data_IF_067545229688
#
_entry.id   IF_067545229688
#
_cell.length_a   1.000
_cell.length_b   1.000
_cell.length_c   1.000
_cell.angle_alpha   90.00
_cell.angle_beta   90.00
_cell.angle_gamma   90.00
#
_symmetry.space_group_name_H-M   'P 1'
#
loop_
_entity.id
_entity.type
_entity.pdbx_description
1 polymer ?
#
# COMPACT_ATOMS: atom_id res chain seq x y z
N UNK A 1 -24.72 -0.44 -21.49
CA UNK A 1 -24.08 -1.82 -21.44
C UNK A 1 -22.72 -1.23 -20.17
N UNK A 2 -23.29 -1.96 -18.77
CA UNK A 2 -21.85 -1.37 -17.88
C UNK A 2 -20.80 -2.39 -18.21
N UNK A 3 -19.73 -1.79 -18.43
CA UNK A 3 -18.57 -2.78 -19.06
C UNK A 3 -18.08 -3.14 -17.52
N UNK A 4 -17.73 -4.53 -17.53
CA UNK A 4 -17.23 -5.32 -16.53
C UNK A 4 -15.67 -5.38 -16.44
N UNK A 5 -15.10 -4.39 -14.84
CA UNK A 5 -13.45 -3.90 -14.89
C UNK A 5 -12.98 -5.30 -13.78
N UNK A 6 -12.30 -5.60 -14.62
CA UNK A 6 -11.47 -6.77 -13.66
C UNK A 6 -9.88 -6.10 -13.40
N UNK A 7 -9.42 -6.04 -11.90
CA UNK A 7 -8.07 -5.63 -11.11
C UNK A 7 -7.91 -6.29 -10.43
N UNK A 8 -6.51 -6.46 -10.16
CA UNK A 8 -6.42 -7.09 -9.08
C UNK A 8 -6.11 -5.82 -7.25
N UNK A 9 -6.43 -6.02 -6.42
CA UNK A 9 -6.52 -5.23 -5.19
C UNK A 9 -5.80 -5.99 -3.62
N UNK A 10 -5.14 -5.04 -3.07
CA UNK A 10 -5.35 -5.44 -1.99
C UNK A 10 -5.64 -5.45 -0.93
N UNK A 11 -6.26 -6.15 -0.02
CA UNK A 11 -7.65 -5.62 1.67
C UNK A 11 -6.33 -4.89 2.35
N UNK A 12 -7.22 -3.72 2.59
CA UNK A 12 -6.19 -2.73 3.51
C UNK A 12 -7.34 -2.89 4.90
N UNK A 13 -8.61 -2.96 5.00
CA UNK A 13 -9.80 -2.35 6.07
C UNK A 13 -10.85 -3.39 6.02
N UNK A 14 -11.20 -4.07 6.81
CA UNK A 14 -13.00 -5.00 7.19
C UNK A 14 -13.17 -4.41 7.81
N UNK A 15 -14.86 -4.28 7.45
CA UNK A 15 -16.02 -3.50 8.30
C UNK A 15 -17.06 -4.28 8.12
N UNK A 16 -17.70 -5.13 9.33
CA UNK A 16 -18.83 -5.60 9.26
C UNK A 16 -19.69 -4.92 8.78
N UNK A 17 -21.04 -5.06 7.85
CA UNK A 17 -22.12 -4.86 6.86
C UNK A 17 -23.21 -5.85 7.19
N UNK A 18 -24.75 -5.01 7.90
CA UNK A 18 -25.41 -6.01 8.24
C UNK A 18 -24.91 -7.13 8.49
N UNK A 19 -25.94 -7.90 8.23
CA UNK A 19 -25.89 -9.31 9.28
C UNK A 19 -24.99 -10.49 8.86
N UNK A 20 -24.75 -10.52 7.74
CA UNK A 20 -23.74 -11.46 6.70
C UNK A 20 -22.71 -10.96 5.61
N UNK A 21 -22.94 -9.56 5.54
CA UNK A 21 -21.89 -9.05 4.59
C UNK A 21 -20.88 -7.95 4.96
N UNK A 22 -19.58 -7.81 4.54
CA UNK A 22 -18.72 -7.01 4.75
C UNK A 22 -18.74 -6.02 3.69
N UNK A 23 -18.17 -4.95 4.44
CA UNK A 23 -17.30 -4.03 3.22
C UNK A 23 -16.34 -4.28 3.35
N UNK A 24 -14.83 -4.11 2.18
CA UNK A 24 -13.75 -4.30 2.43
C UNK A 24 -13.14 -2.57 1.65
N UNK A 25 -12.14 -2.22 2.49
CA UNK A 25 -11.74 -1.25 1.76
C UNK A 25 -10.61 -1.74 0.75
N UNK A 26 -9.89 -1.57 0.11
CA UNK A 26 -8.79 -2.06 -0.84
C UNK A 26 -7.86 -0.86 -1.20
N UNK A 27 -6.86 -1.16 -2.30
CA UNK A 27 -6.17 -0.38 -3.41
C UNK A 27 -6.35 -1.17 -4.53
N UNK A 28 -5.70 -0.82 -6.18
CA UNK A 28 -5.74 -1.19 -6.92
C UNK A 28 -4.73 -0.25 -7.60
N UNK A 29 -3.58 -0.94 -8.09
CA UNK A 29 -2.45 -0.15 -8.90
C UNK A 29 -3.03 0.84 -9.92
N UNK A 30 -4.43 0.24 -10.99
CA UNK A 30 -4.44 1.10 -11.85
C UNK A 30 -6.03 1.79 -11.27
N UNK A 31 -6.61 1.57 -10.26
CA UNK A 31 -7.75 2.40 -9.99
C UNK A 31 -8.03 2.99 -8.64
N UNK A 32 -6.60 2.85 -8.09
CA UNK A 32 -6.52 3.37 -6.54
C UNK A 32 -7.63 2.55 -5.97
N UNK A 33 -8.11 3.69 -4.63
CA UNK A 33 -9.01 3.17 -3.98
C UNK A 33 -10.60 2.73 -4.21
N UNK A 34 -10.48 1.66 -4.22
CA UNK A 34 -11.55 0.69 -4.06
C UNK A 34 -12.45 -0.10 -2.71
N UNK A 35 -13.73 0.53 -2.78
CA UNK A 35 -14.56 -0.37 -1.24
C UNK A 35 -15.54 -1.40 -2.36
N UNK A 36 -15.34 -2.57 -1.59
CA UNK A 36 -16.83 -3.39 -2.32
C UNK A 36 -17.59 -3.98 -0.78
N UNK A 37 -18.66 -3.95 -1.16
CA UNK A 37 -19.61 -4.90 -0.06
C UNK A 37 -19.14 -6.22 -0.65
N UNK A 38 -19.27 -7.27 0.48
CA UNK A 38 -19.00 -8.89 -0.02
C UNK A 38 -20.23 -9.44 0.60
N UNK A 39 -21.09 -9.73 0.08
CA UNK A 39 -22.30 -10.27 0.58
C UNK A 39 -21.86 -11.90 0.85
N UNK A 40 -22.64 -12.67 1.94
CA UNK A 40 -22.64 -13.41 2.60
C UNK A 40 -21.07 -14.04 3.07
N UNK A 41 -20.04 -13.27 3.55
CA UNK A 41 -19.03 -13.07 3.74
C UNK A 41 -18.98 -13.88 5.24
N UNK A 42 -19.70 -13.75 5.94
CA UNK A 42 -19.75 -14.55 7.17
C UNK A 42 -20.33 -15.72 7.17
N UNK A 43 -21.00 -16.40 6.06
CA UNK A 43 -21.89 -17.65 5.76
C UNK A 43 -20.69 -18.55 5.71
N UNK A 44 -20.24 -19.39 6.98
CA UNK A 44 -19.23 -20.26 6.88
C UNK A 44 -19.94 -21.42 6.85
N UNK A 45 -19.77 -21.88 5.26
CA UNK A 45 -20.04 -23.00 4.87
C UNK A 45 -18.66 -23.92 5.73
N UNK A 46 -19.08 -25.46 5.69
CA UNK A 46 -17.99 -25.98 6.85
C UNK A 46 -16.98 -26.34 6.27
N UNK A 47 -16.74 -25.88 4.61
CA UNK A 47 -15.51 -26.50 3.81
C UNK A 47 -15.13 -25.21 2.87
N UNK A 48 -15.14 -23.86 3.26
CA UNK A 48 -14.59 -22.65 2.66
C UNK A 48 -14.44 -22.13 3.58
N UNK A 49 -12.99 -21.78 3.63
CA UNK A 49 -11.82 -20.84 4.50
C UNK A 49 -12.81 -19.50 3.73
N UNK A 50 -12.73 -18.17 4.65
CA UNK A 50 -13.22 -16.73 4.28
C UNK A 50 -11.84 -16.91 2.85
N UNK A 51 -12.46 -16.15 1.65
CA UNK A 51 -11.51 -15.98 0.82
C UNK A 51 -10.65 -14.28 0.82
N UNK A 52 -11.73 -13.72 1.44
CA UNK A 52 -11.41 -12.40 2.16
C UNK A 52 -10.99 -12.19 3.34
N UNK A 53 -9.76 -11.66 3.68
CA UNK A 53 -8.83 -11.26 4.58
C UNK A 53 -8.07 -9.94 4.73
N UNK A 54 -7.43 -9.50 5.57
CA UNK A 54 -6.52 -8.47 5.42
C UNK A 54 -5.70 -8.69 5.16
N UNK A 55 -4.57 -7.83 3.56
CA UNK A 55 -3.41 -7.96 3.24
C UNK A 55 -3.55 -9.25 2.18
N UNK A 56 -4.50 -10.08 1.77
CA UNK A 56 -4.75 -10.89 0.85
C UNK A 56 -4.39 -9.68 -0.44
N UNK A 57 -4.00 -10.43 -1.53
CA UNK A 57 -4.28 -9.94 -3.02
C UNK A 57 -5.45 -10.66 -3.73
N UNK A 58 -6.21 -10.01 -4.08
CA UNK A 58 -7.39 -11.04 -4.89
C UNK A 58 -7.84 -10.17 -6.23
N UNK A 59 -7.56 -11.34 -7.07
CA UNK A 59 -8.49 -10.73 -8.55
C UNK A 59 -10.30 -10.69 -8.40
N UNK A 60 -10.83 -9.32 -8.80
CA UNK A 60 -11.64 -9.07 -8.52
C UNK A 60 -12.25 -8.38 -9.95
N UNK A 61 -13.53 -9.24 -10.69
CA UNK A 61 -14.33 -8.64 -11.29
C UNK A 61 -15.87 -7.65 -10.67
N UNK A 62 -15.97 -6.47 -11.16
CA UNK A 62 -16.97 -6.05 -10.67
C UNK A 62 -18.02 -4.95 -12.21
N UNK A 63 -19.22 -4.74 -11.97
CA UNK A 63 -19.51 -3.50 -12.68
C UNK A 63 -19.79 -2.38 -11.99
N UNK A 64 -19.26 -1.11 -12.48
CA UNK A 64 -19.56 0.68 -12.15
C UNK A 64 -20.72 0.87 -12.41
N UNK A 65 -21.05 1.44 -11.14
CA UNK A 65 -21.72 2.24 -10.49
C UNK A 65 -21.72 3.76 -10.13
N UNK A 66 -22.86 4.23 -9.63
CA UNK A 66 -22.73 5.51 -9.21
C UNK A 66 -22.44 6.10 -7.80
N UNK A 67 -22.75 4.54 -6.85
CA UNK A 67 -22.59 4.85 -5.41
C UNK A 67 -21.47 4.74 -4.97
N UNK A 68 -19.83 4.58 -6.10
CA UNK A 68 -18.17 4.40 -5.08
C UNK A 68 -18.49 3.20 -4.44
N UNK A 69 -19.76 2.23 -4.27
CA UNK A 69 -19.57 1.22 -3.02
C UNK A 69 -19.49 0.05 -4.29
N UNK A 70 -19.22 -1.04 -4.83
CA UNK A 70 -19.60 -1.45 -5.60
C UNK A 70 -19.62 -3.41 -5.18
N UNK A 71 -20.24 -3.97 -5.78
CA UNK A 71 -20.95 -5.43 -5.33
C UNK A 71 -19.98 -6.60 -6.77
N UNK A 72 -18.71 -7.34 -6.38
CA UNK A 72 -18.04 -7.73 -6.82
C UNK A 72 -18.83 -9.01 -7.70
N UNK A 73 -18.52 -9.48 -9.23
CA UNK A 73 -19.26 -10.73 -9.39
C UNK A 73 -18.25 -11.82 -9.31
N UNK A 74 -17.11 -11.54 -9.38
CA UNK A 74 -16.18 -12.57 -8.91
C UNK A 74 -14.98 -12.06 -7.57
N UNK A 75 -14.54 -12.63 -6.91
CA UNK A 75 -13.54 -12.99 -6.65
C UNK A 75 -12.56 -13.64 -5.97
N UNK A 76 -11.02 -14.16 -6.57
CA UNK A 76 -10.01 -14.93 -6.54
C UNK A 76 -9.45 -14.52 -5.92
N UNK A 77 -8.70 -15.29 -4.75
CA UNK A 77 -7.52 -15.01 -4.19
C UNK A 77 -6.38 -15.47 -4.66
N UNK A 78 -5.46 -14.60 -5.18
CA UNK A 78 -4.16 -14.59 -5.79
C UNK A 78 -3.03 -15.09 -4.87
N UNK A 79 -2.87 -14.31 -3.88
CA UNK A 79 -2.19 -14.43 -3.13
C UNK A 79 -2.49 -14.13 -1.68
N UNK A 80 -2.33 -14.90 -0.28
CA UNK A 80 -2.30 -14.08 0.96
C UNK A 80 -1.00 -14.18 1.33
N UNK A 81 -1.18 -13.12 2.70
CA UNK A 81 -0.08 -12.41 3.88
C UNK A 81 -0.62 -13.32 5.04
N UNK A 82 -1.45 -14.34 5.65
CA UNK A 82 -1.53 -14.39 6.43
C UNK A 82 -0.68 -14.85 7.46
N UNK A 83 0.52 -15.58 7.39
CA UNK A 83 1.23 -15.44 7.95
C UNK A 83 1.78 -14.27 8.73
N UNK A 84 1.42 -12.81 8.24
CA UNK A 84 2.28 -12.00 9.39
C UNK A 84 1.14 -11.50 10.43
N UNK A 85 -0.09 -12.42 10.32
CA UNK A 85 -0.91 -12.57 11.63
C UNK A 85 0.59 -12.94 13.15
N UNK A 86 1.68 -13.95 12.83
CA UNK A 86 2.50 -14.65 13.51
C UNK A 86 3.51 -13.30 14.01
N UNK A 87 3.25 -12.21 13.46
CA UNK A 87 4.25 -11.16 13.84
C UNK A 87 4.02 -9.83 13.90
N UNK A 88 3.53 -10.15 15.46
CA UNK A 88 2.66 -8.71 15.80
C UNK A 88 3.04 -7.27 16.07
N UNK A 89 4.85 -7.01 16.05
CA UNK A 89 5.05 -6.18 15.73
C UNK A 89 4.99 -5.26 14.27
N UNK A 90 5.54 -6.52 13.56
CA UNK A 90 5.38 -5.89 12.08
C UNK A 90 4.04 -5.57 11.94
N UNK A 91 3.31 -6.59 11.61
CA UNK A 91 1.76 -6.18 12.13
C UNK A 91 1.30 -5.25 12.56
N UNK A 92 1.15 -4.40 13.76
CA UNK A 92 1.16 -3.66 14.37
C UNK A 92 1.12 -2.04 13.95
N UNK A 93 2.82 -2.18 12.98
CA UNK A 93 2.97 -0.95 12.43
C UNK A 93 2.87 -1.05 10.98
N UNK A 94 2.26 -1.92 9.84
CA UNK A 94 1.62 -2.20 8.62
C UNK A 94 -0.26 -1.47 8.98
N UNK A 95 -0.87 -2.20 10.03
CA UNK A 95 -1.88 -1.43 10.26
C UNK A 95 -1.94 -0.22 10.62
N UNK A 96 -0.77 0.47 11.84
CA UNK A 96 -0.95 1.56 11.90
C UNK A 96 -0.86 2.59 10.47
N UNK A 97 0.04 2.07 9.39
CA UNK A 97 0.08 2.99 7.97
C UNK A 97 -1.00 2.54 6.91
N UNK A 98 -1.79 1.93 7.33
CA UNK A 98 -3.04 1.75 6.50
C UNK A 98 -3.91 2.99 6.53
N UNK A 99 -4.09 3.39 7.88
CA UNK A 99 -4.77 4.36 7.59
C UNK A 99 -4.39 5.88 6.55
N UNK A 100 -2.87 5.24 6.46
CA UNK A 100 -2.38 6.39 5.44
C UNK A 100 -2.90 6.59 4.00
N UNK A 101 -2.72 5.10 4.28
CA UNK A 101 -3.23 4.79 2.17
C UNK A 101 -4.81 5.07 2.22
N UNK A 102 -5.38 4.18 2.76
CA UNK A 102 -7.10 5.08 2.58
C UNK A 102 -6.93 6.16 2.78
N UNK A 103 -6.36 7.04 3.38
CA UNK A 103 -7.00 8.45 3.42
C UNK A 103 -6.31 9.24 2.13
N UNK A 104 -5.20 9.04 1.67
CA UNK A 104 -4.53 9.63 0.71
C UNK A 104 -4.61 9.12 -0.75
N UNK A 105 -4.90 7.93 -0.43
CA UNK A 105 -5.21 7.13 -2.25
C UNK A 105 -6.47 7.08 -2.57
N UNK A 106 -6.72 8.27 -3.82
CA UNK A 106 -8.04 8.38 -4.36
C UNK A 106 -8.81 7.86 -5.37
N UNK A 107 -10.19 6.85 -5.15
CA UNK A 107 -10.83 6.49 -6.17
C UNK A 107 -10.55 6.95 -7.93
N UNK A 108 -10.05 6.31 -8.77
CA UNK A 108 -9.72 6.05 -10.28
C UNK A 108 -8.57 6.49 -10.20
N UNK A 109 -7.78 7.29 -9.28
CA UNK A 109 -6.09 7.81 -9.42
C UNK A 109 -5.53 6.72 -9.32
N UNK A 110 -4.37 6.19 -10.71
CA UNK A 110 -3.92 4.67 -10.57
C UNK A 110 -2.58 5.19 -9.29
N UNK A 111 -2.31 4.08 -8.31
CA UNK A 111 -1.36 3.74 -7.35
C UNK A 111 -0.33 2.90 -7.42
N UNK A 112 0.27 2.67 -8.66
CA UNK A 112 1.06 1.62 -9.24
C UNK A 112 2.59 1.16 -8.78
N UNK A 113 2.88 2.19 -8.39
CA UNK A 113 4.23 2.61 -8.10
C UNK A 113 4.23 1.96 -5.94
N UNK A 114 3.24 2.77 -5.14
CA UNK A 114 2.14 2.54 -4.26
C UNK A 114 1.90 1.29 -3.83
N UNK A 115 1.15 0.92 -4.42
CA UNK A 115 0.54 -0.41 -4.74
C UNK A 115 1.70 -1.49 -4.45
N UNK A 116 2.54 -1.40 -5.75
CA UNK A 116 3.82 -2.31 -5.41
C UNK A 116 5.36 -2.65 -4.69
N UNK A 117 4.97 -1.07 -3.80
CA UNK A 117 6.04 -1.06 -2.41
C UNK A 117 5.75 -1.35 -1.33
N UNK A 118 4.22 -1.45 -1.40
CA UNK A 118 3.22 -1.69 -0.45
C UNK A 118 3.27 -3.65 -0.65
N UNK A 119 3.05 -4.01 -1.12
CA UNK A 119 2.97 -5.41 -1.73
C UNK A 119 4.43 -5.62 -0.99
N UNK A 120 5.63 -4.87 -1.90
CA UNK A 120 6.65 -5.92 -1.46
C UNK A 120 6.94 -5.42 0.31
N UNK A 121 6.39 -4.42 0.63
CA UNK A 121 6.56 -4.30 2.14
C UNK A 121 5.74 -5.94 2.97
N UNK A 122 4.76 -5.94 2.72
CA UNK A 122 4.02 -7.35 2.75
C UNK A 122 4.86 -8.78 2.90
N UNK A 123 5.40 -8.29 1.46
CA UNK A 123 6.36 -9.85 1.05
C UNK A 123 7.91 -9.64 2.14
N UNK A 124 8.39 -8.95 2.14
CA UNK A 124 9.56 -8.76 2.74
C UNK A 124 9.04 -9.03 4.40
N UNK A 125 8.17 -8.61 4.35
CA UNK A 125 7.51 -8.88 6.29
C UNK A 125 7.28 -10.55 6.19
N UNK A 126 6.88 -11.21 5.26
CA UNK A 126 7.30 -12.64 5.39
C UNK A 126 8.19 -13.35 5.49
N UNK A 127 9.07 -12.82 4.47
CA UNK A 127 10.95 -13.12 4.54
C UNK A 127 11.28 -12.85 5.77
N UNK A 128 11.08 -12.23 6.84
CA UNK A 128 11.45 -11.63 7.73
C UNK A 128 12.75 -10.45 7.57
N UNK A 129 12.43 -10.11 6.45
CA UNK A 129 13.03 -8.93 5.93
C UNK A 129 12.85 -7.14 6.21
N UNK A 130 11.99 -7.22 7.06
CA UNK A 130 11.02 -5.90 7.23
C UNK A 130 12.23 -5.25 8.03
N UNK A 131 12.42 -3.96 7.52
CA UNK A 131 12.59 -2.80 8.26
C UNK A 131 12.10 -2.01 8.21
N UNK A 132 12.38 -1.68 9.71
CA UNK A 132 11.52 -0.51 10.34
C UNK A 132 11.06 1.15 9.65
N UNK A 133 12.19 1.44 8.55
CA UNK A 133 12.08 2.66 7.63
C UNK A 133 10.97 2.31 6.62
N UNK A 134 10.66 1.04 6.56
CA UNK A 134 9.82 0.50 5.40
C UNK A 134 8.81 1.67 4.80
N UNK A 135 8.30 1.54 5.93
CA UNK A 135 6.97 2.26 5.73
C UNK A 135 7.01 3.55 5.44
N UNK A 136 8.02 4.60 5.82
CA UNK A 136 8.48 5.99 5.05
C UNK A 136 9.10 5.72 4.03
N UNK A 137 9.35 4.57 3.49
CA UNK A 137 9.79 4.94 2.32
C UNK A 137 8.87 4.64 1.24
N UNK A 138 7.76 3.81 1.78
CA UNK A 138 6.19 4.14 0.78
C UNK A 138 6.05 5.40 0.75
N UNK A 139 5.83 6.58 1.82
CA UNK A 139 5.45 7.60 1.62
C UNK A 139 6.37 8.21 0.74
N UNK A 140 7.52 8.00 1.16
CA UNK A 140 8.49 8.89 -0.05
C UNK A 140 7.83 8.46 -1.64
N UNK A 141 7.86 7.19 -1.92
CA UNK A 141 7.07 6.56 -3.16
C UNK A 141 5.81 7.46 -3.77
N UNK A 142 4.79 7.75 -2.39
CA UNK A 142 3.51 8.05 -2.89
C UNK A 142 3.70 9.54 -2.56
N UNK A 143 4.78 10.00 -2.02
CA UNK A 143 5.09 11.71 -2.20
C UNK A 143 5.74 11.76 -4.12
N UNK A 144 6.43 11.26 -4.32
CA UNK A 144 7.00 10.97 -6.16
C UNK A 144 5.92 10.95 -6.93
N UNK A 145 5.36 9.71 -6.24
CA UNK A 145 4.14 9.33 -7.65
C UNK A 145 2.85 10.39 -7.62
N UNK A 146 2.90 11.35 -6.32
CA UNK A 146 2.16 12.76 -6.47
C UNK A 146 2.82 13.95 -7.19
N UNK A 147 4.22 14.25 -7.03
CA UNK A 147 4.69 15.00 -8.29
C UNK A 147 4.77 16.07 -6.76
N UNK A 148 4.59 15.28 -5.33
CA UNK A 148 4.70 16.32 -4.07
C UNK A 148 6.25 16.41 -3.60
N UNK A 149 7.14 16.03 -4.15
CA UNK A 149 8.63 15.94 -3.51
C UNK A 149 9.48 17.10 -4.18
N UNK A 150 10.01 18.21 -3.71
CA UNK A 150 10.85 19.79 -3.88
C UNK A 150 11.79 18.77 -4.91
N UNK A 151 12.27 19.80 -5.92
CA UNK A 151 12.95 19.94 -7.06
C UNK A 151 14.61 19.63 -5.84
N UNK A 152 14.91 18.50 -5.50
CA UNK A 152 16.48 18.37 -4.91
C UNK A 152 17.29 18.03 -5.94
N UNK A 153 17.04 17.41 -7.10
CA UNK A 153 18.11 17.06 -7.73
C UNK A 153 18.93 18.33 -8.92
N UNK A 154 18.16 19.37 -8.69
CA UNK A 154 18.53 20.72 -9.59
C UNK A 154 20.01 21.40 -9.15
N UNK A 155 20.41 21.28 -7.72
CA UNK A 155 21.16 21.64 -7.21
C UNK A 155 22.69 20.34 -6.32
N UNK A 156 22.90 20.12 -7.99
CA UNK A 156 24.16 19.88 -7.65
C UNK A 156 25.37 20.73 -7.72
N UNK A 157 25.59 21.29 -6.96
CA UNK A 157 27.39 21.53 -6.56
C UNK A 157 28.00 20.78 -6.12
N UNK A 158 29.31 20.30 -6.33
CA UNK A 158 30.19 19.53 -6.58
C UNK A 158 30.66 19.66 -4.73
N UNK A 159 30.50 18.36 -4.06
CA UNK A 159 30.89 17.80 -3.19
C UNK A 159 30.17 16.53 -3.07
N UNK A 160 30.37 16.05 -2.81
CA UNK A 160 29.71 14.28 -3.13
C UNK A 160 29.79 13.61 -1.86
N UNK A 161 28.67 14.12 -0.74
CA UNK A 161 29.04 14.53 0.51
C UNK A 161 27.72 12.20 0.62
N UNK A 162 28.53 11.53 1.56
CA UNK A 162 28.10 10.33 1.27
C UNK A 162 26.44 10.44 1.43
N UNK A 163 25.90 10.95 2.42
CA UNK A 163 24.38 11.86 2.72
C UNK A 163 24.09 11.71 1.57
N UNK A 164 24.03 12.74 0.27
CA UNK A 164 23.72 13.26 -0.83
C UNK A 164 23.56 11.86 -1.81
N UNK A 165 24.65 10.73 -1.72
CA UNK A 165 24.52 9.34 -2.53
C UNK A 165 23.28 8.81 -1.90
N UNK A 166 23.45 8.15 -0.68
CA UNK A 166 22.38 7.89 -0.15
C UNK A 166 20.69 8.24 -0.63
N UNK A 167 20.91 9.88 -0.35
CA UNK A 167 18.96 10.52 -0.99
C UNK A 167 18.86 10.33 -2.54
N UNK A 168 20.29 9.97 -3.43
CA UNK A 168 19.62 9.48 -4.11
C UNK A 168 19.42 8.03 -4.69
N UNK A 169 19.64 7.39 -3.84
CA UNK A 169 19.59 5.98 -3.81
C UNK A 169 18.31 5.47 -3.62
N UNK A 170 17.56 6.60 -2.30
CA UNK A 170 16.62 6.56 -2.04
C UNK A 170 15.27 7.17 -3.14
N UNK A 171 15.54 8.36 -3.92
CA UNK A 171 14.82 8.61 -4.25
C UNK A 171 14.83 7.83 -5.82
N UNK A 172 16.09 7.03 -5.93
CA UNK A 172 16.04 6.12 -7.01
C UNK A 172 15.00 4.70 -6.97
N UNK A 173 15.24 4.45 -5.66
CA UNK A 173 14.40 3.37 -5.05
C UNK A 173 12.45 4.24 -4.76
N UNK A 174 12.27 4.91 -4.82
CA UNK A 174 11.23 5.99 -4.93
C UNK A 174 10.41 5.68 -6.40
N UNK A 175 11.37 5.96 -7.34
CA UNK A 175 11.27 5.59 -8.68
C UNK A 175 10.47 4.51 -9.17
N UNK A 176 11.29 3.64 -8.68
CA UNK A 176 11.41 2.17 -9.05
C UNK A 176 10.78 1.49 -8.48
N UNK A 177 10.17 2.24 -7.25
CA UNK A 177 9.12 0.74 -6.19
C UNK A 177 10.24 -0.68 -5.99
N UNK A 178 11.63 -0.47 -5.78
CA UNK A 178 12.35 -1.50 -5.88
C UNK A 178 12.27 -2.12 -5.18
N UNK A 179 12.26 -3.92 -4.87
CA UNK A 179 12.44 -4.72 -3.93
C UNK A 179 13.76 -4.53 -2.93
N UNK A 180 14.81 -4.33 -2.84
CA UNK A 180 15.78 -3.92 -2.58
C UNK A 180 16.44 -2.39 -1.62
N UNK A 181 15.96 -2.62 -0.45
CA UNK A 181 16.00 -1.22 0.45
C UNK A 181 17.61 -0.65 0.40
N UNK A 182 17.64 0.36 -0.13
CA UNK A 182 19.55 0.75 0.05
C UNK A 182 19.66 0.83 1.70
N UNK A 183 21.11 0.04 1.45
CA UNK A 183 21.96 0.12 2.98
C UNK A 183 22.51 1.35 3.16
N UNK A 184 22.54 1.91 4.31
CA UNK A 184 22.90 3.01 5.00
C UNK A 184 23.25 3.18 6.59
N UNK A 185 24.06 4.19 6.77
CA UNK A 185 23.95 4.36 8.35
C UNK A 185 23.08 4.93 8.88
N UNK A 186 22.92 4.12 10.25
CA UNK A 186 21.43 4.47 10.95
C UNK A 186 21.23 6.15 10.65
N UNK A 187 22.23 6.64 11.41
CA UNK A 187 22.10 8.23 11.54
C UNK A 187 20.95 8.56 10.03
N UNK A 188 21.63 8.46 9.13
CA UNK A 188 21.05 8.37 7.54
C UNK A 188 20.02 8.27 7.51
N UNK A 189 19.27 7.08 8.10
CA UNK A 189 17.62 7.00 8.34
C UNK A 189 16.95 7.33 8.95
N UNK A 190 17.77 8.01 10.30
CA UNK A 190 16.62 8.97 11.17
C UNK A 190 16.87 10.40 10.49
N UNK A 191 17.97 10.82 10.07
CA UNK A 191 17.55 12.26 9.56
C UNK A 191 16.31 12.05 7.99
N UNK A 192 16.49 10.89 7.20
CA UNK A 192 15.43 10.64 6.17
C UNK A 192 13.59 10.37 7.02
N UNK A 193 13.75 9.68 7.77
CA UNK A 193 12.90 9.19 8.87
C UNK A 193 12.01 10.92 9.11
N UNK A 194 12.71 11.86 9.53
CA UNK A 194 12.60 13.16 9.95
C UNK A 194 11.74 13.94 9.09
N UNK A 195 12.70 14.07 7.87
CA UNK A 195 12.71 14.42 6.46
C UNK A 195 11.44 14.19 5.69
N UNK A 196 10.68 13.04 5.54
CA UNK A 196 9.49 12.15 5.19
C UNK A 196 8.82 12.84 5.92
N UNK A 197 8.16 12.80 7.54
CA UNK A 197 7.45 13.21 8.17
C UNK A 197 7.39 14.80 8.13
N UNK A 198 8.53 15.61 7.84
CA UNK A 198 8.00 16.86 7.65
C UNK A 198 7.20 17.34 5.89
N UNK A 199 7.72 16.66 5.04
CA UNK A 199 6.93 16.53 3.92
C UNK A 199 6.03 16.36 3.54
N UNK A 200 5.25 15.47 4.78
CA UNK A 200 3.93 14.47 4.92
C UNK A 200 3.40 15.60 5.38
N UNK A 201 3.73 15.84 6.66
CA UNK A 201 3.32 17.22 7.72
C UNK A 201 2.88 18.53 6.81
N UNK A 202 3.72 19.19 5.46
CA UNK A 202 3.75 20.04 5.03
C UNK A 202 2.54 20.14 3.88
N UNK A 203 2.01 19.30 3.53
CA UNK A 203 1.13 18.10 2.23
C UNK A 203 -0.17 17.72 3.18
N UNK A 204 0.04 17.74 4.49
CA UNK A 204 -1.13 17.63 5.17
C UNK A 204 -1.44 16.20 5.22
N UNK A 205 -0.58 15.20 4.86
CA UNK A 205 -1.09 13.67 4.61
C UNK A 205 -0.72 13.44 6.18
#
# INVERSE_FOLDING_TARGET
MNEIISTEVIVLKKTKYKESSLIISTISPDFGKIDFVIKGAYQITKTKQPIVDLFRILAVEYKENNSGLYSPTTVDLQKDYDSIALKPTQLSQILSFTPFLLKNIHPHVSCSRVYKAFNNLLQNTIDDEFEIYSINLIKLVYLHENGLLPDILSSSGCNENRYQNFLNRILNYAVNASNTIPQANNEYWVEFNKWVRNMCHYHEL
#
